data_IF_595769247879
#
_entry.id   IF_595769247879
#
_cell.length_a   1.000
_cell.length_b   1.000
_cell.length_c   1.000
_cell.angle_alpha   90.00
_cell.angle_beta   90.00
_cell.angle_gamma   90.00
#
_symmetry.space_group_name_H-M   'P 1'
#
loop_
_entity.id
_entity.type
_entity.pdbx_description
1 polymer ?
#
# COMPACT_ATOMS: atom_id res chain seq x y z
N UNK A 1 -21.41 26.68 -11.07
CA UNK A 1 -19.40 26.80 -10.87
C UNK A 1 -19.77 26.34 -9.28
N UNK A 2 -18.89 25.30 -8.95
CA UNK A 2 -18.87 24.46 -7.51
C UNK A 2 -18.04 25.08 -6.88
N UNK A 3 -18.09 26.20 -5.83
CA UNK A 3 -17.20 26.38 -4.66
C UNK A 3 -15.98 25.71 -4.15
N UNK A 4 -14.95 24.90 -5.38
CA UNK A 4 -14.23 24.46 -4.36
C UNK A 4 -12.99 25.05 -3.54
N UNK A 5 -13.57 25.39 -1.68
CA UNK A 5 -12.52 25.53 -1.19
C UNK A 5 -12.01 25.04 -1.33
N UNK A 6 -10.21 25.51 -1.50
CA UNK A 6 -9.30 24.94 -1.26
C UNK A 6 -8.58 24.06 0.32
N UNK A 7 -9.07 22.87 0.11
CA UNK A 7 -8.86 22.00 1.10
C UNK A 7 -6.89 21.59 1.63
N UNK A 8 -6.95 22.24 3.38
CA UNK A 8 -5.87 22.20 3.71
C UNK A 8 -5.22 21.05 3.51
N UNK A 9 -3.84 21.32 3.65
CA UNK A 9 -2.85 20.40 2.89
C UNK A 9 -2.72 19.35 4.60
N UNK A 10 -2.25 18.09 4.41
CA UNK A 10 -2.12 17.10 5.62
C UNK A 10 -1.09 17.08 6.35
N UNK A 11 -0.86 17.77 7.39
CA UNK A 11 0.42 17.31 7.92
C UNK A 11 0.87 16.28 8.54
N UNK A 12 2.15 16.06 8.54
CA UNK A 12 3.20 14.64 9.40
C UNK A 12 2.08 13.59 9.70
N UNK A 13 1.89 14.20 11.38
CA UNK A 13 1.23 13.10 11.99
C UNK A 13 0.01 12.42 11.74
N UNK A 14 -0.54 13.04 11.11
CA UNK A 14 -1.95 12.57 10.10
C UNK A 14 -1.64 11.37 8.89
N UNK A 15 -0.80 11.83 8.35
CA UNK A 15 0.44 10.66 7.18
C UNK A 15 1.20 9.48 7.95
N UNK A 16 1.59 10.16 9.29
CA UNK A 16 2.14 8.66 9.96
C UNK A 16 0.85 7.84 10.86
N UNK A 17 -0.11 8.33 11.07
CA UNK A 17 -1.06 7.74 11.87
C UNK A 17 -1.19 6.79 11.03
N UNK A 18 -1.97 7.61 9.28
CA UNK A 18 -2.91 6.58 8.25
C UNK A 18 -1.65 5.45 7.64
N UNK A 19 -0.32 5.43 7.71
CA UNK A 19 0.51 5.06 7.41
C UNK A 19 0.65 3.26 8.20
N UNK A 20 0.34 4.11 9.93
CA UNK A 20 0.72 3.35 10.81
C UNK A 20 -1.11 2.09 10.86
N UNK A 21 -1.94 2.84 10.55
CA UNK A 21 -2.65 1.92 10.45
C UNK A 21 -3.40 0.86 9.14
N UNK A 22 -2.28 1.65 7.99
CA UNK A 22 -2.51 0.98 6.54
C UNK A 22 -1.06 -0.31 7.20
N UNK A 23 -0.18 -0.13 7.67
CA UNK A 23 0.62 -1.13 7.82
C UNK A 23 -0.37 -2.59 8.45
N UNK A 24 -0.71 -1.80 9.67
CA UNK A 24 -1.46 -3.32 10.18
C UNK A 24 -2.58 -4.11 9.61
N UNK A 25 -3.28 -3.50 8.67
CA UNK A 25 -4.11 -3.46 7.51
C UNK A 25 -3.54 -4.82 6.96
N UNK A 26 -2.55 -3.95 6.12
CA UNK A 26 -1.74 -4.98 5.10
C UNK A 26 -0.95 -6.10 5.48
N UNK A 27 -0.33 -5.93 6.91
CA UNK A 27 0.16 -6.82 6.91
C UNK A 27 -0.98 -8.43 7.84
N UNK A 28 -2.13 -7.89 7.87
CA UNK A 28 -3.74 -8.63 8.04
C UNK A 28 -3.40 -9.30 6.85
N UNK A 29 -3.48 -8.94 5.64
CA UNK A 29 -4.21 -9.27 4.38
C UNK A 29 -2.44 -10.12 3.95
N UNK A 30 -1.49 -9.89 4.29
CA UNK A 30 -0.33 -10.69 3.83
C UNK A 30 -0.40 -11.84 4.38
N UNK A 31 -0.89 -11.84 5.67
CA UNK A 31 -0.24 -13.29 6.57
C UNK A 31 -1.68 -13.98 5.26
N UNK A 32 -2.74 -13.65 5.46
CA UNK A 32 -4.03 -14.05 5.01
C UNK A 32 -3.83 -14.57 3.65
N UNK A 33 -3.21 -13.98 2.80
CA UNK A 33 -2.56 -14.19 1.62
C UNK A 33 -1.37 -15.39 1.67
N UNK A 34 -0.56 -15.26 2.52
CA UNK A 34 0.39 -16.39 2.54
C UNK A 34 -0.31 -17.59 3.24
N UNK A 35 -0.71 -17.60 4.06
CA UNK A 35 -1.88 -18.65 4.52
C UNK A 35 -2.76 -19.34 3.48
N UNK A 36 -3.21 -18.96 2.51
CA UNK A 36 -3.76 -19.32 1.34
C UNK A 36 -3.09 -19.58 0.69
N UNK A 37 -1.61 -19.21 0.26
CA UNK A 37 -0.39 -20.15 -0.35
C UNK A 37 -0.57 -21.46 0.22
N UNK A 38 -0.05 -21.46 1.57
CA UNK A 38 0.44 -22.19 2.57
C UNK A 38 -0.50 -23.55 2.27
N UNK A 39 -1.82 -22.91 2.70
CA UNK A 39 -2.99 -24.34 2.55
C UNK A 39 -3.39 -24.76 1.45
N UNK A 40 -3.17 -24.35 -0.02
CA UNK A 40 -3.31 -24.96 -1.22
C UNK A 40 -2.24 -25.85 -1.83
N UNK A 41 -0.70 -25.16 -0.91
CA UNK A 41 0.39 -26.49 -1.22
C UNK A 41 0.31 -27.51 -0.46
N UNK A 42 -0.20 -27.64 1.24
CA UNK A 42 -0.37 -28.43 1.92
C UNK A 42 -1.51 -29.67 0.93
N UNK A 43 -2.52 -28.85 0.69
CA UNK A 43 -3.51 -29.53 -0.27
C UNK A 43 -3.18 -30.79 -1.34
N UNK A 44 -2.20 -30.05 -2.10
CA UNK A 44 -1.60 -30.81 -3.24
C UNK A 44 -0.73 -31.40 -3.40
N UNK A 45 0.03 -31.57 -1.98
CA UNK A 45 1.00 -32.33 -1.26
C UNK A 45 -0.04 -33.42 -0.89
N UNK A 46 -0.98 -33.25 -0.39
CA UNK A 46 -2.17 -34.55 0.45
C UNK A 46 -2.31 -35.40 -0.66
N UNK A 47 -2.65 -34.59 -1.68
CA UNK A 47 -3.06 -35.42 -3.43
C UNK A 47 -1.73 -35.49 -3.78
N UNK A 48 -0.99 -35.97 -3.61
CA UNK A 48 0.37 -36.53 -3.98
C UNK A 48 1.00 -35.74 -5.20
N UNK A 49 0.61 -34.84 -5.39
CA UNK A 49 0.51 -33.68 -6.80
C UNK A 49 2.15 -32.68 -6.92
N UNK A 50 2.69 -32.76 -5.71
CA UNK A 50 3.84 -32.38 -4.92
C UNK A 50 4.41 -32.87 -3.87
N UNK A 51 5.97 -32.95 -4.10
CA UNK A 51 6.74 -33.39 -3.09
C UNK A 51 7.27 -32.79 -2.55
N UNK A 52 8.08 -32.12 -1.20
CA UNK A 52 8.69 -31.63 -0.38
C UNK A 52 10.34 -32.27 -0.35
N UNK A 53 10.75 -33.40 -1.27
CA UNK A 53 12.17 -32.99 -1.07
C UNK A 53 12.30 -32.74 -2.20
N UNK A 54 13.72 -31.91 -1.92
CA UNK A 54 14.48 -31.77 -1.02
C UNK A 54 14.44 -30.81 0.47
N UNK A 55 13.02 -30.09 0.73
CA UNK A 55 13.26 -29.28 1.43
C UNK A 55 12.41 -29.67 2.89
N UNK A 56 12.62 -29.06 3.76
CA UNK A 56 11.95 -29.66 5.36
C UNK A 56 10.72 -29.24 5.82
N UNK A 57 10.23 -27.90 5.25
CA UNK A 57 8.66 -27.77 5.84
C UNK A 57 8.24 -26.89 4.02
N UNK A 58 7.22 -26.08 4.49
CA UNK A 58 6.59 -25.17 3.50
C UNK A 58 7.29 -24.09 3.20
N UNK A 59 7.40 -23.65 4.57
CA UNK A 59 9.11 -22.01 4.73
C UNK A 59 9.81 -22.28 3.96
N UNK A 60 10.76 -23.24 4.01
CA UNK A 60 12.04 -23.84 3.63
C UNK A 60 11.82 -24.02 1.96
N UNK A 61 10.43 -24.59 1.53
CA UNK A 61 10.34 -24.64 -0.09
C UNK A 61 9.82 -23.34 -0.46
N UNK A 62 8.83 -22.72 0.15
CA UNK A 62 8.64 -21.58 -0.12
C UNK A 62 9.81 -19.93 -0.74
N UNK A 63 10.73 -20.17 0.47
CA UNK A 63 12.31 -19.44 0.56
C UNK A 63 13.27 -19.96 -0.17
N UNK A 64 13.39 -21.38 -0.33
CA UNK A 64 14.53 -21.77 -0.85
C UNK A 64 14.37 -22.19 -2.35
N UNK A 65 13.36 -22.57 -2.71
CA UNK A 65 12.83 -22.94 -4.20
C UNK A 65 13.14 -21.70 -5.42
N UNK A 66 14.19 -22.43 -6.58
CA UNK A 66 14.29 -21.48 -7.37
C UNK A 66 13.32 -20.75 -8.34
N UNK A 67 11.98 -21.79 -8.11
CA UNK A 67 11.24 -21.09 -9.09
C UNK A 67 9.88 -20.48 -7.80
N UNK A 68 9.74 -21.63 -6.93
CA UNK A 68 8.26 -21.01 -5.84
C UNK A 68 8.67 -19.38 -5.06
N UNK A 69 10.19 -19.40 -4.78
CA UNK A 69 10.51 -18.44 -3.94
C UNK A 69 10.16 -16.68 -4.73
N UNK A 70 10.72 -16.91 -5.86
CA UNK A 70 10.68 -15.62 -6.43
C UNK A 70 9.13 -15.52 -7.01
N UNK A 71 8.15 -16.25 -6.98
CA UNK A 71 6.45 -16.32 -7.54
C UNK A 71 6.26 -15.84 -6.43
N UNK A 72 6.42 -16.97 -5.01
CA UNK A 72 5.76 -16.17 -3.60
C UNK A 72 6.10 -14.53 -3.17
N UNK A 73 7.55 -14.66 -3.29
CA UNK A 73 7.98 -12.85 -3.30
C UNK A 73 6.83 -12.00 -4.07
N UNK A 74 6.97 -12.76 -5.55
CA UNK A 74 6.53 -11.52 -6.39
C UNK A 74 4.56 -11.22 -6.46
N UNK A 75 4.33 -12.61 -5.95
CA UNK A 75 2.75 -12.61 -5.52
C UNK A 75 2.51 -11.80 -3.90
N UNK A 76 3.47 -11.86 -3.43
CA UNK A 76 2.97 -10.74 -1.78
C UNK A 76 2.82 -9.87 -2.26
N UNK A 77 4.38 -9.14 -3.11
CA UNK A 77 4.52 -8.05 -3.45
C UNK A 77 3.35 -6.78 -4.44
N UNK A 78 2.71 -8.02 -4.97
CA UNK A 78 1.72 -7.90 -6.28
C UNK A 78 0.41 -7.70 -4.99
N UNK A 79 0.28 -8.20 -4.17
CA UNK A 79 -0.91 -8.43 -3.14
C UNK A 79 -0.86 -6.89 -2.46
N UNK A 80 0.59 -6.33 -1.47
CA UNK A 80 0.89 -4.92 -1.50
C UNK A 80 0.49 -3.69 -2.04
N UNK A 81 1.55 -4.21 -3.45
CA UNK A 81 0.94 -2.78 -4.34
C UNK A 81 -0.50 -2.53 -4.76
N UNK A 82 -1.24 -4.08 -5.12
CA UNK A 82 -2.28 -3.95 -5.44
C UNK A 82 -3.25 -2.86 -4.55
N UNK A 83 -2.85 -3.50 -2.95
CA UNK A 83 -3.52 -2.71 -2.18
C UNK A 83 -3.83 -1.24 -1.94
N UNK A 84 -2.84 -1.29 -2.05
CA UNK A 84 -2.54 0.74 -2.35
C UNK A 84 -3.12 1.25 -3.84
N UNK A 85 -2.33 0.63 -4.99
CA UNK A 85 -2.92 1.23 -6.11
C UNK A 85 -4.09 1.19 -5.76
N UNK A 86 -5.18 0.18 -5.65
CA UNK A 86 -6.51 0.01 -6.02
C UNK A 86 -7.37 1.07 -5.19
N UNK A 87 -7.32 1.41 -3.68
CA UNK A 87 -7.58 2.10 -3.05
C UNK A 87 -7.37 4.08 -3.26
N UNK A 88 -6.23 4.26 -3.93
CA UNK A 88 -5.89 5.06 -4.14
C UNK A 88 -6.25 5.69 -5.30
N UNK A 89 -6.38 5.11 -6.35
CA UNK A 89 -7.10 5.04 -7.74
C UNK A 89 -8.74 5.37 -7.70
N UNK A 90 -9.12 4.19 -6.80
CA UNK A 90 -10.42 4.33 -6.37
C UNK A 90 -11.30 5.17 -5.72
N UNK A 91 -10.54 5.17 -4.75
CA UNK A 91 -11.34 6.73 -3.64
C UNK A 91 -10.43 7.37 -3.67
N UNK A 92 -9.34 7.73 -3.14
CA UNK A 92 -8.30 8.59 -2.91
C UNK A 92 -7.63 8.33 -1.57
N UNK A 93 -8.42 7.01 -0.47
CA UNK A 93 -8.27 7.18 0.41
C UNK A 93 -8.12 5.23 0.53
N UNK A 94 -7.14 4.94 1.08
CA UNK A 94 -7.05 3.83 2.10
C UNK A 94 -8.01 3.63 3.35
N UNK A 95 -8.19 2.56 4.03
CA UNK A 95 -8.79 2.40 5.50
C UNK A 95 -8.72 3.58 5.99
N UNK A 96 -6.85 3.48 6.51
CA UNK A 96 -5.77 3.98 7.40
C UNK A 96 -6.30 5.70 6.90
N UNK A 97 -6.09 6.07 5.75
CA UNK A 97 -6.18 7.53 5.51
C UNK A 97 -7.89 7.77 5.99
N UNK A 98 -9.20 7.12 5.55
CA UNK A 98 -9.91 7.41 6.21
C UNK A 98 -9.97 8.04 7.64
N UNK A 99 -9.85 6.80 8.44
CA UNK A 99 -9.32 6.87 9.89
C UNK A 99 -8.78 8.36 10.48
N UNK A 100 -8.00 8.95 9.75
CA UNK A 100 -7.31 10.08 9.59
C UNK A 100 -7.81 11.13 8.85
N UNK A 101 -8.85 10.96 8.41
CA UNK A 101 -10.17 12.10 7.05
C UNK A 101 -8.69 12.65 6.80
N UNK A 102 -7.71 12.24 5.51
CA UNK A 102 -7.24 12.08 4.75
C UNK A 102 -7.22 12.29 3.77
N UNK A 103 -7.06 13.01 2.28
CA UNK A 103 -7.41 12.10 1.16
C UNK A 103 -6.33 12.55 0.06
N UNK A 104 -5.82 11.61 -0.68
CA UNK A 104 -4.81 11.83 -1.92
C UNK A 104 -5.93 12.00 -2.88
N UNK A 105 -4.94 13.16 -3.73
CA UNK A 105 -6.16 14.07 -5.09
C UNK A 105 -5.05 13.89 -6.03
N UNK A 106 -5.22 14.87 -7.16
CA UNK A 106 -4.56 15.02 -7.91
C UNK A 106 -4.29 16.71 -7.48
N UNK A 107 -3.47 17.37 -8.11
CA UNK A 107 -3.35 18.95 -7.75
C UNK A 107 -4.92 19.78 -8.49
N UNK A 108 -5.02 19.17 -9.36
CA UNK A 108 -6.66 19.42 -9.70
C UNK A 108 -7.54 19.20 -8.86
N UNK A 109 -7.53 18.29 -8.05
CA UNK A 109 -8.68 18.04 -7.05
C UNK A 109 -9.13 16.26 -7.44
N UNK A 110 -8.94 16.19 -8.86
CA UNK A 110 -9.70 14.71 -9.55
C UNK A 110 -9.10 13.54 -8.65
N UNK A 111 -8.84 12.45 -9.16
CA UNK A 111 -8.83 10.74 -8.77
C UNK A 111 -7.12 10.97 -9.36
N UNK A 112 -6.41 10.27 -8.68
CA UNK A 112 -5.09 9.97 -9.11
C UNK A 112 -4.86 9.00 -10.25
N UNK A 113 -3.83 8.82 -10.94
CA UNK A 113 -3.48 7.78 -12.20
C UNK A 113 -3.16 6.56 -11.44
N UNK A 114 -3.27 5.44 -12.33
CA UNK A 114 -1.97 4.17 -11.92
C UNK A 114 -0.64 4.54 -12.31
N UNK A 115 -0.23 5.36 -13.17
CA UNK A 115 0.88 5.33 -12.97
C UNK A 115 1.41 6.31 -11.99
N UNK A 116 0.75 7.48 -11.77
CA UNK A 116 1.05 8.56 -10.50
C UNK A 116 1.14 6.87 -8.97
N UNK A 117 -0.09 6.69 -8.85
CA UNK A 117 0.27 5.94 -7.79
C UNK A 117 1.37 4.67 -7.46
N UNK A 118 2.10 4.12 -8.72
CA UNK A 118 3.04 3.21 -8.76
C UNK A 118 4.51 4.20 -8.21
N UNK A 119 4.62 5.78 -9.43
CA UNK A 119 5.64 6.43 -8.64
C UNK A 119 5.26 6.76 -7.34
N UNK A 120 4.26 7.02 -6.55
CA UNK A 120 4.51 7.41 -5.37
C UNK A 120 4.77 6.06 -4.54
N UNK A 121 4.57 4.76 -4.64
CA UNK A 121 5.19 3.52 -4.09
C UNK A 121 6.09 3.28 -3.86
N UNK A 122 7.00 3.84 -5.66
CA UNK A 122 8.64 3.12 -5.88
C UNK A 122 9.32 4.79 -5.11
N UNK A 123 8.88 5.61 -5.21
CA UNK A 123 9.45 6.75 -4.12
C UNK A 123 9.17 7.21 -2.76
N UNK A 124 8.20 6.46 -2.35
CA UNK A 124 7.80 6.12 -1.15
C UNK A 124 9.04 6.26 0.46
N UNK A 125 9.92 5.14 -0.05
CA UNK A 125 10.57 4.83 0.65
C UNK A 125 10.15 3.88 2.11
N UNK A 126 9.01 3.48 1.90
CA UNK A 126 8.45 2.90 3.13
C UNK A 126 7.69 3.65 3.99
N UNK A 127 7.54 4.95 3.74
CA UNK A 127 7.18 5.64 4.34
C UNK A 127 8.03 7.16 5.18
N UNK A 128 9.23 6.76 4.44
CA UNK A 128 10.62 8.03 4.75
C UNK A 128 10.29 9.14 4.09
N UNK A 129 9.21 9.06 3.07
CA UNK A 129 9.27 10.54 2.05
C UNK A 129 8.70 11.36 2.50
N UNK A 130 7.67 10.94 4.45
CA UNK A 130 6.83 11.67 4.64
C UNK A 130 7.95 12.41 5.34
N UNK A 131 8.93 12.50 6.10
CA UNK A 131 9.99 13.06 6.77
C UNK A 131 10.46 14.31 5.96
N UNK A 132 10.11 14.65 4.63
CA UNK A 132 10.32 16.03 3.99
C UNK A 132 9.05 16.52 4.29
N UNK A 133 7.95 16.65 4.51
CA UNK A 133 6.40 17.40 4.83
C UNK A 133 6.62 18.41 5.54
N UNK A 134 7.44 18.42 7.54
CA UNK A 134 7.77 19.28 8.02
C UNK A 134 8.48 20.39 7.61
N UNK A 135 8.91 19.96 6.60
CA UNK A 135 10.31 21.12 6.25
C UNK A 135 9.72 21.80 4.90
N UNK A 136 8.75 21.22 4.11
CA UNK A 136 8.03 21.71 3.07
C UNK A 136 6.93 22.71 3.31
N UNK A 137 7.04 23.94 2.92
CA UNK A 137 6.18 24.93 3.57
C UNK A 137 4.44 24.44 2.70
N UNK A 138 4.77 23.53 1.92
CA UNK A 138 3.01 23.06 0.98
C UNK A 138 3.09 21.67 1.50
N UNK A 139 3.57 21.51 2.55
CA UNK A 139 3.23 19.93 3.05
C UNK A 139 3.17 18.85 2.58
N UNK A 140 4.27 18.51 1.60
CA UNK A 140 4.34 17.63 0.60
C UNK A 140 5.34 16.84 1.01
N UNK A 141 5.26 15.59 0.76
CA UNK A 141 6.43 14.51 0.86
C UNK A 141 6.68 14.59 -0.38
N UNK A 142 8.00 13.55 -0.61
CA UNK A 142 9.20 13.65 -2.02
C UNK A 142 8.17 13.03 -2.80
N UNK A 143 7.46 11.51 -2.62
CA UNK A 143 6.53 11.29 -3.71
C UNK A 143 5.39 12.08 -3.90
N UNK A 144 4.88 12.85 -3.34
CA UNK A 144 4.10 13.87 -3.52
C UNK A 144 4.14 14.73 -4.83
N UNK A 145 5.51 15.36 -4.62
CA UNK A 145 6.21 15.78 -5.26
C UNK A 145 6.34 15.55 -6.57
N UNK A 146 7.11 14.40 -6.96
CA UNK A 146 7.17 13.02 -7.80
C UNK A 146 6.09 12.91 -8.86
N UNK A 147 4.90 12.10 -7.96
CA UNK A 147 4.04 11.78 -8.93
C UNK A 147 3.04 13.30 -9.12
N UNK A 148 3.31 14.31 -8.38
CA UNK A 148 2.16 15.53 -8.86
C UNK A 148 0.68 15.17 -7.80
N UNK A 149 0.97 15.18 -6.96
CA UNK A 149 -0.27 14.65 -6.21
C UNK A 149 0.01 15.52 -4.44
N UNK A 150 -1.18 15.58 -4.14
CA UNK A 150 -1.48 16.38 -2.87
C UNK A 150 -1.91 15.37 -2.23
N UNK A 151 -1.97 15.70 -0.77
CA UNK A 151 -2.70 14.81 0.61
C UNK A 151 -3.33 16.07 1.21
N UNK A 152 -4.71 16.04 1.03
CA UNK A 152 -5.31 16.87 1.66
C UNK A 152 -6.36 16.40 3.13
N UNK A 153 -6.77 17.40 4.30
CA UNK A 153 -7.21 17.63 4.94
C UNK A 153 -9.71 17.49 4.79
N UNK A 154 -10.24 15.85 5.19
CA UNK A 154 -11.29 16.29 5.03
C UNK A 154 -11.89 17.03 6.41
N UNK A 155 -12.59 17.99 6.03
CA UNK A 155 -14.17 18.65 6.85
C UNK A 155 -14.34 17.17 7.75
N UNK A 156 -14.63 17.27 9.18
CA UNK A 156 -15.84 16.96 9.67
C UNK A 156 -17.15 16.96 9.46
N UNK A 157 -17.88 15.58 9.16
CA UNK A 157 -19.12 15.58 8.36
C UNK A 157 -19.53 16.21 9.28
N UNK A 158 -20.91 17.55 9.59
CA UNK A 158 -21.34 17.69 10.73
C UNK A 158 -22.19 16.57 11.03
#
# INVERSE_FOLDING_TARGET
MSNHQPLPPAGLMRRLGALFYDSLIILAIEMMAAGVVVAALQALMALNLITMAPYTDIGDFLSNSPIWSPLFTFYLAAVWVYFFVFFWTRAGQTLGMRAWKIQLRNLDGGRITVTQALIRLATSGFGLANLAVPLDPKKRAFHDIWAKTQVVVLPKVQ
#
